data_IF_505151572439
#
_entry.id   IF_505151572439
#
_cell.length_a   1.000
_cell.length_b   1.000
_cell.length_c   1.000
_cell.angle_alpha   90.00
_cell.angle_beta   90.00
_cell.angle_gamma   90.00
#
_symmetry.space_group_name_H-M   'P 1'
#
loop_
_entity.id
_entity.type
_entity.pdbx_description
1 polymer ?
#
# COMPACT_ATOMS: atom_id res chain seq x y z
N UNK A 1 7.97 10.46 -13.63
CA UNK A 1 8.73 9.29 -13.82
C UNK A 1 7.79 8.46 -13.02
N UNK A 2 7.65 6.66 -12.86
CA UNK A 2 7.13 5.90 -12.19
C UNK A 2 8.70 4.76 -11.53
N UNK A 3 8.29 4.24 -10.69
CA UNK A 3 9.39 3.24 -9.70
C UNK A 3 10.04 2.46 -10.68
N UNK A 4 8.62 1.41 -11.42
CA UNK A 4 9.14 0.34 -12.27
C UNK A 4 9.83 0.74 -13.68
N UNK A 5 9.71 2.33 -14.07
CA UNK A 5 10.13 2.52 -14.96
C UNK A 5 11.86 3.26 -14.94
N UNK A 6 12.14 3.33 -13.64
CA UNK A 6 13.61 3.57 -13.50
C UNK A 6 14.22 1.88 -13.35
N UNK A 7 13.62 1.17 -12.53
CA UNK A 7 13.91 -0.39 -12.41
C UNK A 7 14.25 -0.81 -13.99
N UNK A 8 12.89 -0.38 -14.77
CA UNK A 8 12.85 -1.15 -16.12
C UNK A 8 14.21 -0.62 -16.82
N UNK A 9 14.69 1.05 -16.54
CA UNK A 9 15.73 1.40 -17.57
C UNK A 9 16.76 1.08 -16.89
N UNK A 10 17.24 1.17 -15.78
CA UNK A 10 18.72 0.71 -15.37
C UNK A 10 18.84 -0.59 -14.40
N UNK A 11 17.92 -0.98 -13.88
CA UNK A 11 18.10 -2.41 -13.00
C UNK A 11 18.14 -1.97 -11.79
N UNK A 12 17.53 -0.46 -11.09
CA UNK A 12 17.78 -0.07 -9.70
C UNK A 12 16.65 -0.22 -8.80
N UNK A 13 16.43 -0.43 -8.07
CA UNK A 13 15.87 -0.76 -7.23
C UNK A 13 16.03 1.01 -6.14
N UNK A 14 14.83 1.73 -6.33
CA UNK A 14 15.42 2.80 -5.72
C UNK A 14 15.23 3.11 -3.63
N UNK A 15 14.16 1.83 -3.73
CA UNK A 15 13.63 1.43 -2.05
C UNK A 15 15.11 0.78 -1.34
N UNK A 16 15.34 -0.54 -2.33
CA UNK A 16 16.56 -0.66 -2.08
C UNK A 16 17.69 -0.22 -1.38
N UNK A 17 18.30 0.85 -2.24
CA UNK A 17 19.54 1.45 -2.42
C UNK A 17 19.05 2.65 -0.71
N UNK A 18 17.99 3.15 -0.98
CA UNK A 18 17.50 4.03 0.70
C UNK A 18 17.39 2.96 1.87
N UNK A 19 17.47 1.79 1.49
CA UNK A 19 17.76 1.01 2.63
C UNK A 19 19.14 0.83 3.16
N UNK A 20 20.24 0.48 1.82
CA UNK A 20 21.63 -0.16 1.80
C UNK A 20 21.99 1.48 2.85
N UNK A 21 21.56 2.72 2.43
CA UNK A 21 21.60 3.81 3.11
C UNK A 21 21.16 4.13 5.00
N UNK A 22 20.36 3.04 5.34
CA UNK A 22 19.52 3.10 6.35
C UNK A 22 19.33 2.32 7.03
N UNK A 23 20.49 2.36 8.04
CA UNK A 23 20.63 0.25 9.21
C UNK A 23 19.31 0.04 9.63
N UNK A 24 18.30 1.20 9.55
CA UNK A 24 17.16 1.02 10.73
C UNK A 24 15.78 0.64 9.70
N UNK A 25 15.95 0.49 8.11
CA UNK A 25 15.41 0.14 7.47
C UNK A 25 15.72 -1.56 7.06
N UNK A 26 14.60 -2.22 7.18
CA UNK A 26 14.50 -3.99 6.46
C UNK A 26 13.79 -3.99 5.12
N UNK A 27 14.84 -4.34 4.45
CA UNK A 27 13.86 -3.82 2.70
C UNK A 27 13.23 -5.41 2.56
N UNK A 28 12.15 -5.51 2.39
CA UNK A 28 11.39 -7.00 2.06
C UNK A 28 11.32 -7.05 0.99
N UNK A 29 11.59 -6.70 -0.23
CA UNK A 29 10.96 -7.02 -1.76
C UNK A 29 10.25 -5.73 -2.22
N UNK A 30 10.48 -5.99 -3.60
CA UNK A 30 9.71 -4.34 -4.51
C UNK A 30 8.19 -3.97 -4.48
N UNK A 31 7.70 -5.51 -4.54
CA UNK A 31 6.17 -5.90 -5.02
C UNK A 31 5.51 -6.16 -4.04
N UNK A 32 5.91 -7.74 -3.38
CA UNK A 32 5.19 -8.06 -2.05
C UNK A 32 5.71 -8.50 -0.73
N UNK A 33 5.48 -8.29 -0.19
CA UNK A 33 6.20 -8.78 1.51
C UNK A 33 4.83 -9.70 1.89
N UNK A 34 5.12 -10.82 3.23
CA UNK A 34 4.80 -11.18 4.12
C UNK A 34 5.01 -11.18 5.36
N UNK A 35 4.76 -9.98 6.30
CA UNK A 35 5.15 -10.17 7.91
C UNK A 35 4.31 -10.57 9.13
N UNK A 36 4.71 -10.59 10.20
CA UNK A 36 3.89 -10.79 11.26
C UNK A 36 4.22 -10.22 12.06
N UNK A 37 3.62 -9.66 12.83
CA UNK A 37 3.38 -9.14 14.39
C UNK A 37 2.41 -9.84 15.18
N UNK A 38 3.17 -10.09 16.11
CA UNK A 38 2.49 -10.90 17.08
C UNK A 38 1.97 -12.14 16.35
N UNK A 39 1.02 -12.08 16.15
CA UNK A 39 -0.13 -13.33 15.72
C UNK A 39 -0.59 -13.26 14.53
N UNK A 40 -0.82 -11.64 14.33
CA UNK A 40 -1.35 -11.48 13.05
C UNK A 40 -0.34 -11.05 11.82
N UNK A 41 -1.27 -11.84 10.98
CA UNK A 41 -0.31 -11.84 8.67
C UNK A 41 -0.43 -10.05 8.68
N UNK A 42 0.46 -9.71 8.03
CA UNK A 42 -0.03 -8.35 7.36
C UNK A 42 0.96 -8.51 6.01
N UNK A 43 0.09 -7.98 4.72
CA UNK A 43 0.91 -8.71 3.48
C UNK A 43 0.97 -6.84 2.98
N UNK A 44 2.02 -6.28 2.81
CA UNK A 44 2.34 -5.27 1.85
C UNK A 44 2.34 -5.74 0.62
N UNK A 45 1.87 -4.64 0.15
CA UNK A 45 1.45 -5.25 -1.61
C UNK A 45 2.08 -3.80 -2.39
N UNK A 46 2.30 -3.86 -3.41
CA UNK A 46 2.56 -2.99 -4.28
C UNK A 46 2.18 -3.48 -5.88
N UNK A 47 1.35 -3.64 -6.14
CA UNK A 47 0.73 -4.54 -7.54
C UNK A 47 1.15 -3.56 -8.74
N UNK A 48 0.69 -3.92 -9.85
CA UNK A 48 0.98 -3.69 -11.08
C UNK A 48 -0.08 -3.06 -11.72
N UNK A 49 -0.03 -2.13 -12.38
CA UNK A 49 -0.83 -1.81 -13.89
C UNK A 49 -2.23 -0.59 -13.19
N UNK A 50 -2.68 -0.06 -13.41
CA UNK A 50 -3.28 1.74 -13.63
C UNK A 50 -4.30 0.71 -12.45
N UNK A 51 -4.90 2.01 -11.98
CA UNK A 51 -6.25 2.01 -11.29
C UNK A 51 -7.51 1.48 -11.98
N UNK A 52 -8.27 1.02 -11.08
CA UNK A 52 -9.93 0.64 -11.76
C UNK A 52 -10.77 1.62 -11.87
N UNK A 53 -12.01 1.40 -12.28
CA UNK A 53 -13.38 2.60 -11.97
C UNK A 53 -13.49 2.01 -10.93
N UNK A 54 -14.16 1.14 -9.83
CA UNK A 54 -14.27 0.83 -8.11
C UNK A 54 -13.12 0.86 -7.89
N UNK A 55 -12.75 1.95 -7.01
CA UNK A 55 -11.52 2.09 -5.82
C UNK A 55 -11.00 0.25 -5.57
N UNK A 56 -12.35 -0.15 -5.18
CA UNK A 56 -12.38 -0.92 -4.05
C UNK A 56 -11.74 -2.51 -5.38
N UNK A 57 -11.74 -2.27 -6.48
CA UNK A 57 -11.95 -3.66 -7.04
C UNK A 57 -10.44 -4.43 -7.47
N UNK A 58 -9.62 -3.83 -7.29
CA UNK A 58 -7.55 -3.99 -7.50
C UNK A 58 -7.58 -5.14 -6.11
N UNK A 59 -7.99 -4.51 -4.82
CA UNK A 59 -8.06 -4.52 -3.79
C UNK A 59 -8.89 -6.27 -3.52
N UNK A 60 -10.29 -6.16 -3.92
CA UNK A 60 -10.84 -7.45 -3.80
C UNK A 60 -10.46 -8.73 -4.90
N UNK A 61 -9.88 -8.42 -6.09
CA UNK A 61 -9.15 -9.46 -6.84
C UNK A 61 -8.18 -9.80 -5.93
N UNK A 62 -7.47 -9.14 -5.33
CA UNK A 62 -6.01 -9.01 -5.01
C UNK A 62 -5.97 -10.64 -3.76
N UNK A 63 -7.13 -10.33 -3.16
CA UNK A 63 -8.01 -11.09 -2.16
C UNK A 63 -8.40 -12.53 -2.50
N UNK A 64 -9.22 -12.05 -3.53
CA UNK A 64 -9.86 -13.94 -4.18
C UNK A 64 -8.48 -14.67 -5.32
N UNK A 65 -7.39 -13.95 -5.18
CA UNK A 65 -6.44 -14.92 -6.18
C UNK A 65 -5.88 -16.08 -4.47
N UNK A 66 -5.82 -15.31 -3.43
CA UNK A 66 -5.09 -15.59 -2.24
C UNK A 66 -5.96 -17.13 -1.60
N UNK A 67 -4.97 -17.95 -1.70
CA UNK A 67 -6.01 -20.03 -1.05
C UNK A 67 -6.24 -19.56 0.06
N UNK A 68 -7.77 -20.18 0.15
CA UNK A 68 -8.02 -20.55 1.77
C UNK A 68 -6.70 -20.73 2.89
N UNK A 69 -6.39 -20.20 3.60
CA UNK A 69 -5.38 -20.48 4.85
C UNK A 69 -4.21 -19.69 4.46
N UNK A 70 -4.12 -19.37 3.24
CA UNK A 70 -2.88 -18.37 2.93
C UNK A 70 -3.11 -16.95 3.02
N UNK A 71 -4.60 -16.40 3.69
CA UNK A 71 -5.03 -15.01 3.24
C UNK A 71 -4.05 -14.15 4.51
N UNK A 72 -3.25 -13.36 4.12
CA UNK A 72 -3.10 -12.20 5.77
C UNK A 72 -4.54 -12.20 6.25
N UNK A 73 -4.24 -11.45 7.60
CA UNK A 73 -5.22 -10.96 8.38
C UNK A 73 -5.61 -9.49 8.16
N UNK A 74 -4.39 -8.48 7.86
CA UNK A 74 -4.38 -7.12 6.97
C UNK A 74 -3.45 -6.85 5.98
N UNK A 75 -4.28 -6.48 4.57
CA UNK A 75 -3.71 -6.21 3.62
C UNK A 75 -3.48 -4.94 3.45
N UNK A 76 -2.16 -4.42 3.06
CA UNK A 76 -2.17 -2.79 3.26
C UNK A 76 -1.49 -2.63 1.61
N UNK A 77 -1.98 -1.92 0.55
CA UNK A 77 -2.30 -1.78 -0.74
C UNK A 77 -1.28 -0.29 -0.94
N UNK A 78 -0.09 0.23 -1.54
CA UNK A 78 -0.16 0.89 -2.26
C UNK A 78 -0.26 1.45 -3.90
N UNK A 79 0.48 1.89 -4.79
CA UNK A 79 0.76 2.13 -6.17
C UNK A 79 -0.43 2.60 -6.43
N UNK A 80 -1.64 3.03 -6.02
CA UNK A 80 -2.49 3.47 -6.88
C UNK A 80 -3.41 4.88 -6.36
N UNK A 81 -2.31 5.44 -5.16
CA UNK A 81 -2.40 6.63 -5.02
C UNK A 81 -4.09 7.47 -4.68
N UNK A 82 -4.36 6.37 -4.19
CA UNK A 82 -6.25 6.87 -3.81
C UNK A 82 -6.19 5.53 -2.68
N UNK A 83 -7.10 6.27 -2.03
CA UNK A 83 -7.64 5.78 -0.63
C UNK A 83 -8.75 4.51 -0.61
N UNK A 84 -9.12 3.82 -0.37
CA UNK A 84 -10.23 2.66 -0.02
C UNK A 84 -9.97 1.48 0.93
N UNK A 85 -11.48 1.51 1.49
CA UNK A 85 -11.24 -0.06 2.88
C UNK A 85 -12.18 -0.80 3.08
N UNK A 86 -11.51 -2.10 2.53
CA UNK A 86 -12.49 -3.36 3.16
C UNK A 86 -12.48 -3.72 3.94
N UNK A 87 -13.44 -4.01 5.01
CA UNK A 87 -13.08 -3.76 6.42
C UNK A 87 -13.06 -5.31 7.04
N UNK A 88 -13.57 -6.51 6.15
CA UNK A 88 -13.29 -8.01 6.24
C UNK A 88 -14.00 -8.23 4.89
N UNK A 89 -12.99 -8.07 3.95
CA UNK A 89 -13.49 -9.00 2.94
C UNK A 89 -13.13 -10.54 2.25
N UNK A 90 -13.52 -11.04 2.50
CA UNK A 90 -13.12 -13.07 2.47
C UNK A 90 -12.15 -12.91 4.06
N UNK A 91 -12.60 -12.52 5.05
CA UNK A 91 -11.83 -12.21 6.05
C UNK A 91 -10.82 -11.78 6.51
N UNK A 92 -10.17 -10.59 5.54
CA UNK A 92 -9.33 -9.82 5.15
C UNK A 92 -9.34 -8.65 5.57
N UNK A 93 -9.19 -7.31 6.59
CA UNK A 93 -8.98 -6.25 6.79
C UNK A 93 -8.04 -5.83 4.96
N UNK A 94 -8.41 -5.38 4.49
CA UNK A 94 -7.60 -4.43 3.40
C UNK A 94 -7.52 -3.01 3.23
N UNK A 95 -6.61 -2.13 3.10
CA UNK A 95 -6.60 -1.11 3.14
C UNK A 95 -5.68 -0.65 1.87
N UNK A 96 -6.42 0.19 0.71
CA UNK A 96 -5.33 1.18 0.16
C UNK A 96 -4.69 2.63 0.42
N UNK A 97 -3.75 2.35 0.66
CA UNK A 97 -3.23 3.39 1.77
C UNK A 97 -3.21 4.46 0.70
N UNK A 98 -3.38 5.79 1.31
CA UNK A 98 -2.82 7.03 0.56
C UNK A 98 -1.02 7.15 0.54
N UNK A 99 -0.72 8.45 -0.61
CA UNK A 99 0.40 8.27 -0.66
C UNK A 99 1.39 9.57 -0.08
N UNK A 100 2.38 9.79 -0.58
CA UNK A 100 3.52 10.45 -0.29
C UNK A 100 3.68 11.40 -1.28
N UNK A 101 3.66 11.39 -2.63
CA UNK A 101 3.42 11.88 -3.70
C UNK A 101 2.61 13.08 -4.52
N UNK A 102 3.11 14.43 -4.52
CA UNK A 102 2.05 15.26 -5.34
C UNK A 102 1.94 14.75 -6.35
N UNK A 103 0.71 15.99 -6.81
CA UNK A 103 0.40 15.60 -8.48
C UNK A 103 1.55 16.19 -9.56
N UNK A 104 1.87 15.26 -9.74
CA UNK A 104 2.78 15.18 -10.90
C UNK A 104 2.06 14.98 -12.68
N UNK A 105 3.15 15.71 -13.65
CA UNK A 105 1.97 15.55 -15.21
C UNK A 105 1.97 14.55 -15.05
N UNK A 106 2.82 13.22 -15.34
CA UNK A 106 2.23 11.88 -15.61
C UNK A 106 0.45 11.86 -14.75
N UNK A 107 0.67 11.92 -13.71
CA UNK A 107 -0.69 11.81 -12.96
C UNK A 107 -1.64 12.72 -13.57
N UNK A 108 -1.50 13.52 -13.72
CA UNK A 108 -2.53 14.72 -14.73
C UNK A 108 -2.87 14.07 -15.89
N UNK A 109 -1.56 13.68 -16.81
CA UNK A 109 -1.87 12.91 -18.02
C UNK A 109 -2.78 11.93 -17.82
N UNK A 110 -2.65 11.29 -16.33
CA UNK A 110 -3.61 9.98 -16.80
C UNK A 110 -5.32 10.17 -16.03
N UNK A 111 -5.14 11.75 -15.76
CA UNK A 111 -6.48 11.70 -14.91
C UNK A 111 -6.73 11.27 -13.29
N UNK A 112 -5.52 11.38 -12.51
CA UNK A 112 -5.40 10.55 -11.49
C UNK A 112 -5.13 11.61 -10.70
N UNK A 113 -5.90 11.71 -9.69
CA UNK A 113 -5.82 12.89 -8.75
C UNK A 113 -4.85 12.16 -7.22
N UNK A 114 -4.01 12.10 -6.82
CA UNK A 114 -3.14 11.40 -5.51
C UNK A 114 -3.86 12.00 -4.37
N UNK A 115 -4.64 10.74 -3.35
CA UNK A 115 -5.13 11.61 -2.24
C UNK A 115 -3.35 11.28 -1.01
N UNK A 116 -3.05 12.55 -0.98
CA UNK A 116 -1.77 12.78 0.19
C UNK A 116 -2.14 12.77 1.31
N UNK A 117 -1.42 11.84 2.16
CA UNK A 117 -1.25 11.49 3.66
C UNK A 117 -0.87 10.45 3.94
N UNK A 118 -1.01 9.90 5.33
CA UNK A 118 -0.77 8.26 6.07
C UNK A 118 -1.93 8.14 6.49
N UNK A 119 -1.60 6.70 6.93
CA UNK A 119 -3.42 6.10 8.14
C UNK A 119 -2.53 5.93 9.14
N UNK A 120 -3.04 5.86 10.18
CA UNK A 120 -2.39 5.18 11.68
C UNK A 120 -3.58 4.40 11.81
N UNK A 121 -2.76 3.41 11.66
CA UNK A 121 -3.47 1.37 12.35
C UNK A 121 -3.37 1.29 14.01
N UNK A 122 -4.33 1.32 14.82
CA UNK A 122 -3.85 0.40 15.79
C UNK A 122 -5.36 -0.57 15.41
N UNK A 123 -3.94 -2.09 16.13
CA UNK A 123 -5.04 -3.63 15.55
C UNK A 123 -4.76 -3.92 17.32
N UNK A 124 -5.96 -4.57 17.66
CA UNK A 124 -5.99 -5.56 18.85
C UNK A 124 -6.43 -6.68 18.24
N UNK A 125 -5.50 -7.30 18.71
CA UNK A 125 -5.56 -8.70 18.36
C UNK A 125 -6.14 -9.87 19.55
N UNK A 126 -6.91 -11.42 19.45
CA UNK A 126 -7.42 -12.15 19.98
C UNK A 126 -6.96 -13.29 19.43
N UNK A 127 -7.39 -14.44 20.66
CA UNK A 127 -6.72 -15.73 19.76
C UNK A 127 -7.47 -16.40 18.30
N UNK A 128 -8.35 -15.52 17.78
CA UNK A 128 -8.95 -16.05 16.44
C UNK A 128 -8.88 -14.94 15.43
N UNK A 129 -7.88 -13.76 15.87
CA UNK A 129 -7.57 -13.24 15.11
C UNK A 129 -7.49 -11.78 15.40
N UNK A 130 -8.16 -11.04 14.52
CA UNK A 130 -8.31 -9.62 15.00
C UNK A 130 -9.34 -9.39 15.99
N UNK A 131 -9.35 -8.72 16.72
CA UNK A 131 -10.48 -8.57 17.97
C UNK A 131 -10.93 -7.10 17.16
N UNK A 132 -10.15 -5.88 17.10
CA UNK A 132 -10.33 -4.38 17.07
C UNK A 132 -9.33 -3.94 16.05
N UNK A 133 -9.68 -2.82 15.06
CA UNK A 133 -8.94 -1.90 14.30
C UNK A 133 -9.38 -0.67 14.36
N UNK A 134 -8.43 0.20 14.43
CA UNK A 134 -9.30 1.57 14.59
C UNK A 134 -7.95 2.09 13.19
N UNK A 135 -8.49 3.21 11.96
CA UNK A 135 -7.86 3.77 11.01
C UNK A 135 -7.74 5.03 10.94
N UNK A 136 -7.08 5.45 11.50
CA UNK A 136 -7.29 7.33 11.24
C UNK A 136 -6.27 7.56 9.97
N UNK A 137 -7.34 8.50 9.24
CA UNK A 137 -6.62 9.30 7.97
C UNK A 137 -6.09 10.37 8.42
N UNK A 138 -4.72 10.44 7.80
CA UNK A 138 -4.21 12.01 8.27
C UNK A 138 -4.03 12.31 7.39
N UNK A 139 -5.06 13.52 6.46
CA UNK A 139 -4.54 13.84 4.45
C UNK A 139 -3.63 15.07 4.90
N UNK A 140 -2.73 15.33 3.85
CA UNK A 140 -1.77 16.32 3.85
C UNK A 140 -2.63 17.26 2.74
N UNK A 141 -2.94 18.73 2.92
CA UNK A 141 -4.25 19.45 1.62
C UNK A 141 -3.37 20.15 1.44
N UNK A 142 -2.19 20.42 1.59
CA UNK A 142 -1.11 21.35 0.70
C UNK A 142 0.11 20.77 0.28
N UNK A 143 0.17 20.23 -0.89
CA UNK A 143 1.40 19.95 -1.17
C UNK A 143 2.55 21.26 -0.86
N UNK A 144 3.82 20.46 -0.67
CA UNK A 144 4.86 21.36 -0.87
C UNK A 144 5.30 22.13 -2.24
N UNK A 145 5.43 23.36 -2.30
CA UNK A 145 5.76 23.72 -3.59
C UNK A 145 7.35 22.82 -4.28
N UNK A 146 7.09 22.49 -5.60
CA UNK A 146 8.31 21.55 -6.08
C UNK A 146 8.13 20.23 -5.53
N UNK A 147 7.93 19.57 -4.93
CA UNK A 147 7.90 18.28 -4.63
C UNK A 147 6.92 17.53 -5.43
N UNK A 148 8.06 17.12 -6.49
CA UNK A 148 7.57 16.38 -7.66
C UNK A 148 8.42 15.32 -8.64
#
# INVERSE_FOLDING_TARGET
MHDLSIYNASGEDPIKRICEARSDLNYLGAWNATIEIGRLKYQLLHPDGGNAYARSYKQQKAIEQLPSGKKPNIQLIGHYHSQSVLPNYRGVFSIQLPCFQTQTPYLKRKSLNPEIGFVILEVTPNAKGIDSIKAEFIPFHEPIEGDF
#
